data_IF_537136683554
#
_entry.id   IF_537136683554
#
_cell.length_a   1.000
_cell.length_b   1.000
_cell.length_c   1.000
_cell.angle_alpha   90.00
_cell.angle_beta   90.00
_cell.angle_gamma   90.00
#
_symmetry.space_group_name_H-M   'P 1'
#
loop_
_entity.id
_entity.type
_entity.pdbx_description
1 polymer ?
#
# COMPACT_ATOMS: atom_id res chain seq x y z
N UNK A 1 21.79 -20.19 58.66
CA UNK A 1 22.49 -20.74 57.12
C UNK A 1 20.86 -20.43 56.46
N UNK A 2 20.08 -19.38 56.12
CA UNK A 2 18.96 -19.06 55.46
C UNK A 2 19.06 -17.92 54.83
N UNK A 3 20.21 -17.50 53.92
CA UNK A 3 19.45 -16.62 53.64
C UNK A 3 20.39 -16.26 51.76
N UNK A 4 19.90 -17.22 50.79
CA UNK A 4 20.68 -17.16 49.68
C UNK A 4 19.75 -18.30 48.86
N UNK A 5 18.76 -18.21 48.81
CA UNK A 5 17.66 -18.45 47.74
C UNK A 5 16.38 -17.59 47.29
N UNK A 6 16.56 -16.16 47.75
CA UNK A 6 15.47 -15.48 47.34
C UNK A 6 16.05 -14.48 45.91
N UNK A 7 17.14 -14.68 46.26
CA UNK A 7 17.84 -13.78 45.23
C UNK A 7 18.10 -14.08 43.54
N UNK A 8 17.95 -15.48 42.98
CA UNK A 8 18.01 -15.79 42.04
C UNK A 8 16.70 -16.04 41.02
N UNK A 9 15.18 -15.90 41.92
CA UNK A 9 14.34 -16.10 41.41
C UNK A 9 13.82 -14.80 40.51
N UNK A 10 14.21 -13.54 40.86
CA UNK A 10 13.84 -12.51 40.76
C UNK A 10 14.33 -11.78 39.33
N UNK A 11 15.72 -12.67 39.01
CA UNK A 11 16.81 -12.11 37.50
C UNK A 11 16.00 -13.25 36.62
N UNK A 12 15.11 -14.18 36.81
CA UNK A 12 14.78 -15.05 35.56
C UNK A 12 13.30 -14.23 35.05
N UNK A 13 12.71 -13.61 35.86
CA UNK A 13 11.57 -12.76 35.51
C UNK A 13 11.70 -11.88 34.46
N UNK A 14 12.71 -10.99 34.82
CA UNK A 14 12.88 -9.72 33.83
C UNK A 14 14.07 -10.33 32.29
N UNK A 15 14.31 -11.40 32.08
CA UNK A 15 14.27 -12.08 31.03
C UNK A 15 13.01 -12.24 29.81
N UNK A 16 11.83 -12.23 30.62
CA UNK A 16 10.96 -12.91 29.57
C UNK A 16 10.39 -12.03 29.15
N UNK A 17 10.25 -10.22 29.66
CA UNK A 17 9.27 -9.98 28.90
C UNK A 17 10.18 -8.83 27.78
N UNK A 18 11.62 -9.22 27.43
CA UNK A 18 11.88 -8.76 26.03
C UNK A 18 11.78 -9.12 24.53
N UNK A 19 10.50 -10.52 24.34
CA UNK A 19 10.83 -11.62 22.93
C UNK A 19 9.17 -10.78 23.05
N UNK A 20 9.08 -9.92 21.89
CA UNK A 20 8.24 -10.22 20.86
C UNK A 20 7.48 -9.09 20.96
N UNK A 21 7.02 -8.04 20.86
CA UNK A 21 5.90 -6.61 19.76
C UNK A 21 6.64 -7.39 18.34
N UNK A 22 6.38 -8.54 17.99
CA UNK A 22 6.14 -8.94 17.04
C UNK A 22 4.79 -8.06 16.31
N UNK A 23 4.89 -6.96 15.57
CA UNK A 23 3.71 -6.20 15.49
C UNK A 23 2.91 -7.48 14.50
N UNK A 24 2.10 -8.29 15.23
CA UNK A 24 0.73 -9.13 14.02
C UNK A 24 0.53 -8.36 12.95
N UNK A 25 1.21 -8.76 11.76
CA UNK A 25 0.56 -8.08 10.87
C UNK A 25 -0.86 -9.21 10.20
N UNK A 26 -1.14 -7.91 10.31
CA UNK A 26 -2.86 -8.62 9.80
C UNK A 26 -2.94 -8.60 8.38
N UNK A 27 -3.32 -10.47 8.79
CA UNK A 27 -3.40 -10.50 6.78
C UNK A 27 -4.50 -10.57 6.87
N UNK A 28 -5.33 -9.81 4.88
CA UNK A 28 -6.64 -9.60 5.06
C UNK A 28 -6.81 -10.66 3.80
N UNK A 29 -7.83 -11.74 4.01
CA UNK A 29 -8.46 -12.55 2.68
C UNK A 29 -7.40 -12.93 1.60
N UNK A 30 -6.17 -13.75 2.11
CA UNK A 30 -4.83 -14.11 1.24
C UNK A 30 -3.63 -12.94 0.92
N UNK A 31 -4.03 -12.09 1.79
CA UNK A 31 -2.80 -10.57 1.55
C UNK A 31 -2.18 -10.77 2.67
N UNK A 32 -1.04 -10.85 2.90
CA UNK A 32 0.03 -10.27 3.98
C UNK A 32 0.30 -9.03 3.64
N UNK A 33 0.50 -8.35 4.80
CA UNK A 33 1.21 -7.16 5.39
C UNK A 33 2.26 -7.10 5.13
N UNK A 34 3.34 -6.17 4.63
CA UNK A 34 4.95 -6.34 4.47
C UNK A 34 5.09 -4.95 4.80
N UNK A 35 6.42 -4.83 5.58
CA UNK A 35 7.18 -3.44 5.80
C UNK A 35 6.95 -2.72 4.44
N UNK A 36 6.78 -0.95 4.96
CA UNK A 36 6.50 -0.29 3.72
C UNK A 36 8.16 0.00 2.98
N UNK A 37 8.56 -0.69 1.90
CA UNK A 37 10.09 -1.07 1.32
C UNK A 37 10.63 0.18 0.77
N UNK A 38 10.22 1.67 0.84
CA UNK A 38 10.44 2.87 0.28
C UNK A 38 10.96 4.06 1.30
N UNK A 39 12.18 4.80 1.45
CA UNK A 39 12.61 5.65 1.42
C UNK A 39 11.27 6.48 2.43
N UNK A 40 11.62 7.47 2.97
CA UNK A 40 11.08 8.88 3.28
C UNK A 40 11.32 9.69 1.92
N UNK A 41 9.74 10.56 1.56
CA UNK A 41 9.66 11.19 0.45
C UNK A 41 8.93 12.59 1.20
N UNK A 42 8.86 12.98 2.36
CA UNK A 42 8.11 13.84 2.61
C UNK A 42 6.68 13.38 2.90
N UNK A 43 6.03 12.57 2.41
CA UNK A 43 4.94 11.69 2.31
C UNK A 43 4.34 10.95 3.50
N UNK A 44 3.60 10.67 4.44
CA UNK A 44 3.54 9.62 5.55
C UNK A 44 3.75 8.26 4.57
N UNK A 45 4.75 7.40 5.77
CA UNK A 45 4.69 6.06 5.33
C UNK A 45 3.48 5.58 5.04
N UNK A 46 3.07 4.60 3.94
CA UNK A 46 1.64 3.83 3.64
C UNK A 46 2.07 2.55 3.96
N UNK A 47 0.63 1.66 3.56
CA UNK A 47 0.67 0.16 3.54
C UNK A 47 1.15 -0.32 3.01
N UNK A 48 2.08 -1.40 2.60
CA UNK A 48 2.07 -1.94 1.86
C UNK A 48 1.98 -3.96 1.70
N UNK A 49 1.25 -4.44 0.65
CA UNK A 49 0.74 -5.80 0.98
C UNK A 49 0.87 -6.86 -0.32
N UNK A 50 1.73 -8.10 0.15
CA UNK A 50 1.95 -9.08 -0.51
C UNK A 50 0.89 -10.16 -1.06
N UNK A 51 0.51 -10.48 -2.50
CA UNK A 51 -0.60 -11.20 -2.56
C UNK A 51 0.40 -12.74 -3.33
N UNK A 52 0.69 -14.01 -2.28
CA UNK A 52 1.41 -14.85 -3.28
C UNK A 52 0.30 -15.81 -4.30
N UNK A 53 1.31 -16.34 -5.47
CA UNK A 53 0.94 -16.75 -6.24
C UNK A 53 -0.44 -17.71 -6.42
N UNK A 54 -0.41 -19.05 -4.65
CA UNK A 54 -1.59 -19.57 -4.48
C UNK A 54 -2.84 -18.91 -4.24
N UNK A 55 -2.65 -17.82 -4.27
CA UNK A 55 -4.08 -16.94 -3.96
C UNK A 55 -4.69 -15.90 -4.44
N UNK A 56 -3.60 -15.64 -5.81
CA UNK A 56 -3.66 -14.04 -6.79
C UNK A 56 -3.20 -14.85 -7.76
N UNK A 57 -2.75 -15.91 -8.43
CA UNK A 57 -2.26 -16.28 -9.69
C UNK A 57 -0.98 -15.93 -10.02
N UNK A 58 -0.29 -15.03 -9.45
CA UNK A 58 0.77 -14.38 -9.56
C UNK A 58 0.93 -13.49 -8.18
N UNK A 59 2.53 -13.33 -8.16
CA UNK A 59 2.83 -12.71 -6.79
C UNK A 59 2.82 -11.17 -7.17
N UNK A 60 1.66 -10.69 -6.74
CA UNK A 60 1.21 -9.00 -6.93
C UNK A 60 1.58 -8.40 -5.58
N UNK A 61 2.09 -7.27 -5.47
CA UNK A 61 2.43 -6.49 -4.63
C UNK A 61 1.39 -5.01 -4.79
N UNK A 62 0.84 -4.52 -3.57
CA UNK A 62 0.04 -3.23 -3.84
C UNK A 62 0.56 -2.27 -2.70
N UNK A 63 0.95 -1.07 -2.72
CA UNK A 63 1.31 -0.03 -2.27
C UNK A 63 0.38 1.29 -2.33
N UNK A 64 -0.09 1.40 -0.79
CA UNK A 64 -1.18 2.66 -0.64
C UNK A 64 -0.61 3.39 -0.12
N UNK A 65 -0.93 5.09 -0.22
CA UNK A 65 -0.65 5.86 0.71
C UNK A 65 -1.59 6.91 0.59
N UNK A 66 -1.78 7.88 2.03
CA UNK A 66 -2.84 8.87 1.59
C UNK A 66 -1.68 10.11 1.15
N UNK A 67 -1.91 11.32 0.37
CA UNK A 67 -1.75 11.93 0.14
C UNK A 67 -2.50 13.52 0.80
N UNK A 68 -2.17 13.67 1.71
CA UNK A 68 -3.06 14.82 2.55
C UNK A 68 -2.81 16.82 1.71
N UNK A 69 -3.88 16.92 1.49
CA UNK A 69 -3.25 18.69 0.91
C UNK A 69 -3.11 18.39 -0.40
N UNK A 70 -2.91 17.38 -1.21
CA UNK A 70 -2.56 17.34 -2.68
C UNK A 70 -3.62 17.53 -3.88
N UNK A 71 -4.39 17.25 -3.38
CA UNK A 71 -5.81 17.65 -4.81
C UNK A 71 -6.23 18.57 -5.12
N UNK A 72 -6.29 18.82 -6.28
CA UNK A 72 -7.23 20.10 -6.53
C UNK A 72 -9.18 19.45 -5.92
N UNK A 73 -9.71 20.73 -5.15
CA UNK A 73 -10.25 19.99 -4.40
C UNK A 73 -11.72 19.80 -5.43
N UNK A 74 -12.01 21.04 -6.41
CA UNK A 74 -12.78 20.76 -7.48
C UNK A 74 -12.89 19.54 -8.47
N UNK A 75 -11.91 18.90 -8.87
CA UNK A 75 -11.44 18.18 -10.07
C UNK A 75 -11.08 16.86 -9.40
N UNK A 76 -10.94 16.88 -8.11
CA UNK A 76 -10.54 15.81 -7.79
C UNK A 76 -9.14 15.07 -8.98
N UNK A 77 -8.90 13.91 -9.14
CA UNK A 77 -8.35 13.46 -10.19
C UNK A 77 -8.78 13.59 -11.88
N UNK A 78 -8.55 14.74 -12.20
CA UNK A 78 -8.93 14.65 -13.32
C UNK A 78 -8.79 14.21 -14.72
N UNK A 79 -7.60 13.88 -14.76
CA UNK A 79 -7.53 13.43 -16.20
C UNK A 79 -5.98 12.25 -15.42
N UNK A 80 -4.76 12.09 -16.66
CA UNK A 80 -4.27 11.11 -16.85
C UNK A 80 -2.55 11.67 -16.29
N UNK A 81 -2.69 12.88 -16.33
CA UNK A 81 -1.56 13.05 -16.72
C UNK A 81 -1.10 13.47 -14.66
N UNK A 82 -2.21 13.78 -13.96
CA UNK A 82 -2.35 13.58 -12.70
C UNK A 82 -2.42 12.43 -12.22
N UNK A 83 -2.61 11.39 -12.50
CA UNK A 83 -2.17 10.02 -12.29
C UNK A 83 -0.89 9.74 -12.50
N UNK A 84 -0.20 10.23 -13.50
CA UNK A 84 1.12 9.87 -13.97
C UNK A 84 1.71 10.37 -12.67
N UNK A 85 1.69 11.93 -12.44
CA UNK A 85 2.18 12.35 -11.62
C UNK A 85 2.20 12.29 -9.94
N UNK A 86 0.77 11.68 -9.11
CA UNK A 86 1.18 11.33 -7.91
C UNK A 86 0.88 9.95 -7.89
N UNK A 87 0.66 9.18 -8.62
CA UNK A 87 0.53 7.41 -8.47
C UNK A 87 2.01 6.53 -7.68
N UNK A 88 3.06 7.38 -7.76
CA UNK A 88 3.86 6.67 -6.96
C UNK A 88 4.87 5.88 -7.33
N UNK A 89 4.69 5.42 -9.00
CA UNK A 89 5.73 5.13 -10.09
C UNK A 89 7.02 5.31 -9.27
N UNK A 90 7.07 5.92 -9.78
CA UNK A 90 8.58 6.63 -9.61
C UNK A 90 9.24 5.88 -8.03
N UNK A 91 8.95 5.36 -7.35
CA UNK A 91 9.55 4.80 -6.16
C UNK A 91 9.29 3.24 -6.63
N UNK A 92 8.89 2.21 -7.33
CA UNK A 92 8.93 1.44 -8.02
C UNK A 92 10.14 0.99 -9.04
N UNK A 93 10.51 2.34 -10.25
CA UNK A 93 11.02 2.45 -10.86
C UNK A 93 11.38 3.77 -11.66
N UNK A 94 12.63 3.93 -12.04
CA UNK A 94 13.08 5.32 -13.01
C UNK A 94 12.44 5.18 -14.05
N UNK A 95 12.06 4.49 -14.98
CA UNK A 95 11.65 4.14 -15.83
C UNK A 95 10.12 3.19 -16.01
N UNK A 96 9.34 3.79 -16.70
CA UNK A 96 8.10 3.27 -16.85
C UNK A 96 7.30 4.04 -17.88
N UNK A 97 6.18 3.11 -18.43
CA UNK A 97 5.78 3.72 -19.79
C UNK A 97 4.42 3.20 -19.58
N UNK A 98 3.31 4.99 -19.43
CA UNK A 98 2.34 4.18 -19.96
C UNK A 98 1.80 3.29 -20.83
N UNK A 99 0.92 2.10 -20.70
CA UNK A 99 0.86 1.19 -22.21
C UNK A 99 -0.82 1.75 -23.02
N UNK A 100 -2.04 2.36 -22.21
CA UNK A 100 -3.18 3.25 -23.01
C UNK A 100 -3.64 4.27 -21.70
N UNK A 101 -4.39 5.02 -22.28
CA UNK A 101 -5.73 5.77 -21.46
C UNK A 101 -6.00 4.86 -20.44
N UNK A 102 -6.03 6.15 -19.38
CA UNK A 102 -6.30 5.66 -18.43
C UNK A 102 -8.33 5.59 -18.07
N UNK A 103 -8.50 4.90 -17.07
CA UNK A 103 -10.37 4.68 -16.85
C UNK A 103 -10.33 5.48 -15.58
N UNK A 104 -11.72 6.01 -15.77
CA UNK A 104 -12.49 6.52 -14.58
C UNK A 104 -12.62 5.22 -14.00
N UNK A 105 -12.54 5.30 -12.40
CA UNK A 105 -13.18 4.74 -11.77
C UNK A 105 -13.69 5.17 -9.98
N UNK A 106 -14.18 4.28 -9.20
CA UNK A 106 -14.63 4.42 -7.90
C UNK A 106 -14.38 3.65 -7.17
N UNK A 107 -13.90 3.84 -5.61
CA UNK A 107 -13.38 2.76 -4.81
C UNK A 107 -14.04 3.31 -3.79
N UNK A 108 -15.20 2.37 -2.96
CA UNK A 108 -16.01 3.13 -2.14
C UNK A 108 -16.85 4.20 -3.24
N UNK A 109 -16.60 4.98 -2.44
CA UNK A 109 -17.50 6.84 -2.12
C UNK A 109 -16.40 7.59 -3.45
N UNK A 110 -15.05 7.31 -3.22
CA UNK A 110 -14.12 8.10 -3.82
C UNK A 110 -13.72 7.93 -5.49
N UNK A 111 -14.20 8.92 -6.20
CA UNK A 111 -14.47 9.42 -7.23
C UNK A 111 -12.14 8.97 -7.35
N UNK A 112 -12.27 8.13 -9.35
CA UNK A 112 -10.32 8.91 -9.26
C UNK A 112 -10.09 8.13 -11.02
N UNK A 113 -8.98 7.71 -10.67
CA UNK A 113 -8.54 7.48 -12.24
C UNK A 113 -7.72 6.51 -11.74
N UNK A 114 -7.63 5.09 -12.65
CA UNK A 114 -6.45 4.14 -12.52
C UNK A 114 -5.72 4.61 -14.54
N UNK A 115 -4.42 3.93 -14.61
CA UNK A 115 -3.89 3.75 -15.61
C UNK A 115 -3.03 2.75 -15.48
N UNK A 116 -2.75 2.10 -16.64
CA UNK A 116 -1.79 0.90 -16.46
C UNK A 116 -0.15 1.39 -16.99
N UNK A 117 0.55 0.69 -16.53
CA UNK A 117 1.90 0.77 -16.69
C UNK A 117 3.04 -0.54 -17.15
N UNK A 118 4.22 -0.45 -18.15
CA UNK A 118 4.87 -1.15 -18.19
C UNK A 118 6.28 -0.52 -17.59
N UNK A 119 6.77 -1.28 -16.46
CA UNK A 119 7.96 -1.01 -15.87
C UNK A 119 8.90 -1.52 -16.20
N UNK A 120 10.54 -0.96 -16.14
CA UNK A 120 11.66 -1.82 -15.87
C UNK A 120 11.95 -1.57 -14.61
N UNK A 121 12.45 -2.92 -14.10
CA UNK A 121 13.08 -2.81 -12.95
C UNK A 121 14.54 -2.98 -12.67
N UNK A 122 14.98 -2.91 -11.82
CA UNK A 122 16.68 -2.43 -11.36
C UNK A 122 17.33 -3.65 -12.08
N UNK A 123 16.82 -4.65 -12.15
CA UNK A 123 17.39 -5.76 -12.56
C UNK A 123 17.50 -6.34 -13.65
N UNK A 124 16.51 -5.06 -14.54
CA UNK A 124 16.37 -5.18 -15.95
C UNK A 124 14.82 -6.44 -15.81
N UNK A 125 14.11 -7.21 -15.61
CA UNK A 125 13.21 -7.48 -15.65
C UNK A 125 11.64 -6.55 -15.98
N UNK A 126 10.77 -7.02 -16.64
CA UNK A 126 9.41 -6.27 -16.46
C UNK A 126 8.83 -6.51 -15.90
N UNK A 127 7.88 -5.66 -15.17
CA UNK A 127 6.56 -5.78 -14.63
C UNK A 127 5.64 -5.28 -14.99
N UNK A 128 3.97 -5.62 -15.04
CA UNK A 128 3.19 -4.70 -15.28
C UNK A 128 2.14 -4.16 -13.96
N UNK A 129 2.40 -2.61 -14.04
CA UNK A 129 1.88 -1.89 -13.14
C UNK A 129 0.55 -1.03 -12.96
N UNK A 130 -0.05 -0.93 -11.83
CA UNK A 130 -1.40 -0.38 -12.24
C UNK A 130 -1.24 1.02 -11.40
N UNK A 131 -1.13 2.04 -11.60
CA UNK A 131 -1.31 3.40 -10.72
C UNK A 131 -2.73 3.88 -10.78
N UNK A 132 -2.85 3.86 -9.23
CA UNK A 132 -4.63 4.61 -8.85
C UNK A 132 -4.35 5.48 -8.42
N UNK A 133 -5.22 6.74 -8.60
CA UNK A 133 -5.37 7.44 -7.67
C UNK A 133 -6.88 7.86 -7.48
N UNK A 134 -6.93 8.32 -6.09
CA UNK A 134 -8.53 8.54 -5.95
C UNK A 134 -9.00 9.64 -4.83
N UNK A 135 -9.90 10.47 -4.99
CA UNK A 135 -9.86 11.64 -3.99
C UNK A 135 -11.26 11.73 -3.45
N UNK A 136 -10.46 12.07 -1.64
CA UNK A 136 -11.54 12.62 -0.84
C UNK A 136 -11.42 13.98 -0.61
N UNK A 137 -12.93 14.79 -0.89
CA UNK A 137 -12.36 16.38 -0.63
C UNK A 137 -10.95 16.66 -1.45
N UNK A 138 -10.11 17.13 -0.52
CA UNK A 138 -8.64 18.07 -0.93
C UNK A 138 -7.75 16.61 -0.72
N UNK A 139 -7.83 15.71 -0.78
CA UNK A 139 -6.83 14.57 0.24
C UNK A 139 -6.87 13.85 -1.28
N UNK A 140 -5.96 12.84 -1.67
CA UNK A 140 -5.81 12.07 -2.35
C UNK A 140 -5.06 10.67 -1.86
N UNK A 141 -5.53 9.20 -2.22
CA UNK A 141 -5.53 8.08 -1.78
C UNK A 141 -4.75 7.62 -3.27
N UNK A 142 -3.04 7.39 -3.29
CA UNK A 142 -2.90 6.65 -4.04
C UNK A 142 -2.16 5.11 -4.14
N UNK A 143 -2.66 4.28 -5.06
CA UNK A 143 -2.04 3.23 -4.53
C UNK A 143 -1.93 2.93 -6.45
N UNK A 144 -0.15 1.97 -6.18
CA UNK A 144 0.09 1.28 -6.78
C UNK A 144 0.12 -0.41 -6.68
N UNK A 145 -0.29 -0.96 -7.55
CA UNK A 145 0.02 -2.47 -7.92
C UNK A 145 1.15 -3.23 -9.04
N UNK A 146 1.47 -4.39 -8.80
CA UNK A 146 2.29 -4.25 -9.37
C UNK A 146 2.86 -5.96 -9.55
N UNK A 147 2.98 -6.18 -10.13
CA UNK A 147 3.45 -7.90 -10.73
C UNK A 147 4.17 -8.45 -12.14
N UNK A 148 4.59 -9.92 -12.37
CA UNK A 148 4.85 -10.15 -13.68
C UNK A 148 3.99 -10.58 -14.47
N UNK A 149 2.66 -10.76 -14.06
CA UNK A 149 1.08 -11.13 -14.91
C UNK A 149 0.93 -10.10 -15.36
N UNK A 150 -0.50 -10.24 -16.31
CA UNK A 150 -0.83 -9.13 -17.32
C UNK A 150 -1.33 -8.20 -16.30
N UNK A 151 -1.23 -6.81 -17.53
CA UNK A 151 -2.01 -5.53 -16.71
C UNK A 151 -3.07 -5.71 -16.56
N UNK A 152 -4.15 -6.49 -16.85
CA UNK A 152 -5.68 -6.58 -16.86
C UNK A 152 -5.83 -7.53 -15.63
N UNK A 153 -4.86 -8.80 -15.10
CA UNK A 153 -5.32 -9.57 -14.04
C UNK A 153 -4.51 -8.78 -13.05
N UNK A 154 -3.67 -7.87 -13.14
CA UNK A 154 -2.82 -6.90 -11.42
C UNK A 154 -3.87 -6.25 -11.42
N UNK A 155 -4.93 -5.27 -12.85
CA UNK A 155 -5.83 -4.27 -12.08
C UNK A 155 -7.28 -5.19 -11.61
N UNK A 156 -7.80 -6.58 -12.03
CA UNK A 156 -8.28 -7.08 -11.41
C UNK A 156 -8.06 -6.91 -9.65
N UNK A 157 -7.11 -7.69 -9.67
CA UNK A 157 -6.42 -8.45 -8.20
C UNK A 157 -6.48 -6.86 -7.76
N UNK A 158 -6.04 -5.84 -8.12
CA UNK A 158 -5.91 -4.62 -7.15
C UNK A 158 -6.51 -4.05 -6.99
N UNK A 159 -7.61 -3.99 -8.02
CA UNK A 159 -9.39 -3.40 -7.36
C UNK A 159 -10.18 -4.28 -6.54
N UNK A 160 -9.94 -5.77 -6.51
CA UNK A 160 -10.79 -6.02 -5.66
C UNK A 160 -10.17 -6.32 -4.27
N UNK A 161 -8.98 -5.81 -4.09
CA UNK A 161 -8.27 -5.79 -3.13
C UNK A 161 -8.70 -4.38 -2.20
N UNK A 162 -8.39 -3.85 -3.19
CA UNK A 162 -9.09 -1.81 -2.74
C UNK A 162 -10.48 -1.67 -2.48
N UNK A 163 -11.24 -2.98 -2.66
CA UNK A 163 -12.74 -2.89 -2.36
C UNK A 163 -13.01 -3.53 -0.95
N UNK A 164 -12.01 -4.41 -0.47
CA UNK A 164 -12.27 -5.26 0.70
C UNK A 164 -12.76 -4.47 1.71
N UNK A 165 -13.65 -4.72 2.78
CA UNK A 165 -14.18 -3.46 3.77
C UNK A 165 -13.05 -3.12 4.58
N UNK A 166 -12.16 -4.09 5.13
CA UNK A 166 -10.94 -3.46 6.18
C UNK A 166 -9.97 -2.59 5.29
N UNK A 167 -9.85 -2.92 4.13
CA UNK A 167 -8.92 -1.75 3.07
C UNK A 167 -9.41 -0.47 3.18
N UNK A 168 -10.81 -0.60 2.52
CA UNK A 168 -12.17 0.59 2.09
C UNK A 168 -12.11 1.82 3.92
N UNK A 169 -12.43 0.68 4.84
CA UNK A 169 -12.52 1.44 6.12
C UNK A 169 -10.94 2.63 6.57
N UNK A 170 -9.87 1.28 6.31
CA UNK A 170 -8.49 2.15 6.73
C UNK A 170 -8.63 3.43 5.46
N UNK A 171 -8.58 3.43 4.56
CA UNK A 171 -8.53 4.49 3.47
C UNK A 171 -9.35 5.65 4.27
N UNK A 172 -10.29 5.29 3.71
CA UNK A 172 -11.48 6.70 4.73
C UNK A 172 -11.14 6.75 5.66
N UNK A 173 -10.32 6.57 6.74
CA UNK A 173 -9.76 6.98 8.08
C UNK A 173 -8.52 7.81 7.93
N UNK A 174 -7.63 7.07 7.21
CA UNK A 174 -6.72 7.78 6.55
C UNK A 174 -6.65 9.14 5.94
N UNK A 175 -7.74 9.07 5.38
CA UNK A 175 -8.13 10.36 4.52
C UNK A 175 -8.86 11.53 5.60
N UNK A 176 -9.39 11.29 6.37
CA UNK A 176 -10.42 11.80 7.20
C UNK A 176 -9.54 12.14 8.69
N UNK A 177 -8.08 12.02 8.72
CA UNK A 177 -7.46 12.46 9.76
C UNK A 177 -7.27 11.51 10.73
N UNK A 178 -7.98 10.60 11.05
CA UNK A 178 -8.56 9.62 12.18
C UNK A 178 -7.84 8.84 12.90
N UNK A 179 -6.53 8.83 11.49
CA UNK A 179 -5.10 7.76 12.45
C UNK A 179 -4.01 9.00 12.44
N UNK A 180 -4.48 9.71 12.58
CA UNK A 180 -3.36 10.82 13.32
C UNK A 180 -3.11 10.28 14.83
N UNK A 181 -2.52 9.78 15.14
CA UNK A 181 -1.56 9.66 16.85
C UNK A 181 -0.11 8.93 16.54
#
# INVERSE_FOLDING_TARGET
MRRGLTAFAIAICLLIGLAGQQHARSDIEGWREIAWPFPRDGWPAGRAFRCAVESCGDEIEVYVRPKIGFCNCEAGVADDDEVDRVADLDLMSERFVALEPGKVIRIADMPGRLRTYDLRMSDGSRHAAIGIAVSRRCDLLVAVAQGKGTASEIQRVALDFLALDAVTQWMTSALDGTLRH
#
